data_IF_542215226456
#
_entry.id   IF_542215226456
#
_cell.length_a   1.000
_cell.length_b   1.000
_cell.length_c   1.000
_cell.angle_alpha   90.00
_cell.angle_beta   90.00
_cell.angle_gamma   90.00
#
_symmetry.space_group_name_H-M   'P 1'
#
loop_
_entity.id
_entity.type
_entity.pdbx_description
1 polymer ?
#
# COMPACT_ATOMS: atom_id res chain seq x y z
N UNK A 1 -2.97 -24.27 -14.54
CA UNK A 1 -2.35 -24.40 -12.62
C UNK A 1 -1.46 -23.41 -13.27
N UNK A 2 -0.52 -23.69 -13.22
CA UNK A 2 1.06 -23.10 -13.16
C UNK A 2 1.10 -21.28 -13.97
N UNK A 3 0.05 -21.40 -14.86
CA UNK A 3 -0.25 -20.19 -15.27
C UNK A 3 -0.92 -18.81 -14.30
N UNK A 4 -1.62 -19.58 -13.92
CA UNK A 4 -3.13 -18.62 -12.91
C UNK A 4 -2.03 -18.29 -12.01
N UNK A 5 -1.55 -19.06 -11.38
CA UNK A 5 -0.34 -18.75 -10.12
C UNK A 5 1.15 -17.31 -10.73
N UNK A 6 1.52 -17.87 -11.75
CA UNK A 6 2.66 -16.62 -12.13
C UNK A 6 2.02 -15.65 -12.33
N UNK A 7 0.23 -15.43 -13.46
CA UNK A 7 -0.12 -14.65 -13.58
C UNK A 7 -0.76 -13.55 -11.69
N UNK A 8 -0.74 -14.06 -11.03
CA UNK A 8 -1.10 -13.63 -9.78
C UNK A 8 0.11 -12.84 -9.09
N UNK A 9 1.01 -13.60 -8.87
CA UNK A 9 2.70 -13.12 -8.81
C UNK A 9 2.62 -12.17 -9.90
N UNK A 10 2.77 -12.05 -10.71
CA UNK A 10 2.56 -10.77 -11.89
C UNK A 10 1.93 -9.70 -11.35
N UNK A 11 0.73 -9.78 -11.14
CA UNK A 11 -0.08 -8.81 -10.93
C UNK A 11 0.15 -8.31 -9.30
N UNK A 12 0.83 -9.05 -8.40
CA UNK A 12 1.26 -8.41 -6.85
C UNK A 12 2.66 -7.82 -7.20
N UNK A 13 3.46 -7.99 -8.19
CA UNK A 13 4.58 -7.48 -8.08
C UNK A 13 4.30 -5.99 -9.25
N UNK A 14 3.31 -6.10 -10.04
CA UNK A 14 2.85 -4.91 -10.77
C UNK A 14 2.65 -3.68 -10.02
N UNK A 15 1.74 -3.90 -8.85
CA UNK A 15 0.73 -3.03 -8.33
C UNK A 15 1.79 -3.13 -7.13
N UNK A 16 2.54 -3.98 -6.40
CA UNK A 16 3.74 -3.57 -5.73
C UNK A 16 4.34 -2.07 -6.38
N UNK A 17 4.82 -2.25 -7.63
CA UNK A 17 6.00 -1.31 -8.27
C UNK A 17 5.20 0.26 -8.84
N UNK A 18 3.82 -0.29 -8.95
CA UNK A 18 2.99 1.27 -9.16
C UNK A 18 2.83 1.92 -7.67
N UNK A 19 2.76 1.71 -6.77
CA UNK A 19 2.30 1.95 -5.42
C UNK A 19 3.48 2.40 -5.01
N UNK A 20 4.67 1.84 -4.82
CA UNK A 20 6.06 2.52 -4.86
C UNK A 20 6.69 3.55 -5.75
N UNK A 21 5.37 3.39 -7.33
CA UNK A 21 6.36 5.03 -7.91
C UNK A 21 5.56 6.08 -7.21
N UNK A 22 4.00 5.49 -6.98
CA UNK A 22 3.77 6.82 -6.25
C UNK A 22 3.76 7.43 -4.79
N UNK A 23 4.70 6.67 -4.12
CA UNK A 23 5.10 6.88 -2.72
C UNK A 23 6.38 7.51 -3.00
N UNK A 24 7.23 6.84 -4.16
CA UNK A 24 8.67 7.74 -4.83
C UNK A 24 8.27 9.13 -5.16
N UNK A 25 7.27 9.08 -6.19
CA UNK A 25 6.69 10.96 -6.88
C UNK A 25 6.68 12.03 -6.04
N UNK A 26 5.44 11.48 -4.96
CA UNK A 26 5.24 11.98 -3.86
C UNK A 26 6.44 13.06 -2.51
N UNK A 27 7.40 11.44 -2.34
CA UNK A 27 8.71 12.14 -2.19
C UNK A 27 9.25 13.32 -2.68
N UNK A 28 9.58 13.01 -3.94
CA UNK A 28 10.24 14.05 -4.77
C UNK A 28 9.63 15.26 -4.91
N UNK A 29 8.24 14.98 -4.48
CA UNK A 29 7.66 16.49 -4.95
C UNK A 29 7.57 17.06 -3.50
N UNK A 30 8.32 16.67 -2.84
CA UNK A 30 7.89 16.93 -0.92
C UNK A 30 6.81 17.10 -0.34
N UNK A 31 5.93 16.06 -0.82
CA UNK A 31 4.79 15.72 -0.33
C UNK A 31 4.67 14.60 0.81
N UNK A 32 4.59 14.85 2.00
CA UNK A 32 4.89 14.34 3.32
C UNK A 32 3.87 13.02 2.91
N UNK A 33 4.49 12.05 2.81
CA UNK A 33 3.12 10.65 2.78
C UNK A 33 3.66 9.67 4.45
N UNK A 34 2.27 9.88 4.72
CA UNK A 34 1.69 9.34 6.24
C UNK A 34 1.93 7.80 6.23
N UNK A 35 1.05 7.16 5.18
CA UNK A 35 1.03 5.39 5.49
C UNK A 35 1.00 5.14 4.02
N UNK A 36 1.75 4.08 3.55
CA UNK A 36 2.31 3.59 2.22
C UNK A 36 2.06 1.93 3.45
N UNK A 37 0.89 1.09 2.53
CA UNK A 37 0.42 0.36 3.22
C UNK A 37 0.82 -0.93 1.41
N UNK A 38 1.43 -1.85 1.85
CA UNK A 38 1.51 -2.69 1.11
C UNK A 38 0.21 -4.21 1.09
N UNK A 39 -0.41 -4.45 0.16
CA UNK A 39 -1.50 -5.10 0.31
C UNK A 39 -2.86 -4.81 1.08
N UNK A 40 -3.96 -5.31 0.91
CA UNK A 40 -5.39 -5.35 1.80
C UNK A 40 -5.48 -6.15 2.71
N UNK A 41 -6.96 -5.74 3.80
CA UNK A 41 -6.90 -6.89 4.90
C UNK A 41 -6.40 -6.53 6.32
N UNK A 42 -6.29 -7.12 7.03
CA UNK A 42 -5.72 -7.13 8.19
C UNK A 42 -4.22 -6.87 8.36
N UNK A 43 -3.21 -5.80 8.85
CA UNK A 43 -2.27 -5.46 8.96
C UNK A 43 -1.56 -6.98 9.74
N UNK A 44 -0.64 -7.37 9.33
CA UNK A 44 0.47 -7.97 9.42
C UNK A 44 1.39 -7.78 10.46
N UNK A 45 2.03 -6.43 9.34
CA UNK A 45 3.21 -5.50 10.27
C UNK A 45 3.09 -3.98 9.87
N UNK A 46 3.22 -3.63 10.84
CA UNK A 46 3.20 -2.01 10.56
C UNK A 46 4.49 -1.59 11.26
N UNK A 47 5.42 -0.75 10.54
CA UNK A 47 6.58 0.29 10.86
C UNK A 47 6.83 1.42 10.23
N UNK A 48 6.75 2.25 11.73
CA UNK A 48 6.93 3.68 11.80
C UNK A 48 8.39 4.18 11.09
N UNK A 49 8.98 4.87 10.02
CA UNK A 49 10.00 5.12 9.80
C UNK A 49 9.72 6.80 9.79
N UNK A 50 10.56 7.31 10.43
CA UNK A 50 9.90 8.83 9.50
C UNK A 50 8.59 9.54 10.36
N UNK A 51 8.35 10.03 9.19
CA UNK A 51 7.26 10.08 8.99
C UNK A 51 6.02 9.41 8.00
N UNK A 52 6.75 8.16 7.94
CA UNK A 52 5.80 7.36 6.95
C UNK A 52 5.60 6.03 7.77
N UNK A 53 4.23 5.56 7.80
CA UNK A 53 4.16 4.54 8.34
C UNK A 53 3.86 3.01 7.45
N UNK A 54 4.83 2.42 7.15
CA UNK A 54 4.64 1.46 6.15
C UNK A 54 4.09 0.34 6.84
N UNK A 55 2.89 -0.23 6.13
CA UNK A 55 1.95 -1.42 6.66
C UNK A 55 2.48 -2.79 5.50
N UNK A 56 2.16 -4.04 5.96
CA UNK A 56 2.36 -5.01 4.84
C UNK A 56 0.98 -5.62 5.61
N UNK A 57 0.34 -5.94 4.69
CA UNK A 57 -1.42 -7.11 4.91
C UNK A 57 -0.99 -8.60 4.09
N UNK A 58 -2.49 -9.03 4.41
CA UNK A 58 -2.25 -10.32 4.97
C UNK A 58 -2.53 -10.94 3.44
N UNK A 59 -3.21 -9.84 2.31
CA UNK A 59 -3.64 -9.58 1.02
C UNK A 59 -2.63 -8.81 0.18
N UNK A 60 -1.61 -9.44 -1.07
CA UNK A 60 -0.57 -8.54 -1.52
C UNK A 60 -1.26 -8.24 -3.08
N UNK A 61 -2.41 -8.53 -2.95
CA UNK A 61 -3.29 -8.16 -4.20
C UNK A 61 -3.98 -6.28 -4.21
N UNK A 62 -2.32 -5.79 -3.84
CA UNK A 62 -3.07 -4.10 -3.59
C UNK A 62 -1.82 -3.49 -2.44
N UNK A 63 -2.71 -2.40 -2.02
CA UNK A 63 -2.22 -1.40 -0.67
C UNK A 63 -2.86 0.53 -1.42
N UNK A 64 -2.26 0.88 -0.32
CA UNK A 64 -2.30 2.50 -0.85
C UNK A 64 -1.65 3.13 -0.30
N UNK A 65 -1.27 4.42 -0.92
CA UNK A 65 -0.13 5.43 -0.16
C UNK A 65 -1.15 6.95 0.47
N UNK A 66 -1.03 6.95 1.57
CA UNK A 66 -1.66 8.44 2.23
C UNK A 66 -0.48 9.53 1.89
N UNK A 67 -1.42 10.55 1.15
CA UNK A 67 -0.58 11.65 1.75
C UNK A 67 -1.22 12.67 2.30
N UNK A 68 -0.69 13.78 2.62
CA UNK A 68 -0.17 14.52 3.60
C UNK A 68 -1.49 15.83 3.04
N UNK A 69 -2.65 15.57 3.51
CA UNK A 69 -3.70 16.84 2.62
C UNK A 69 -4.64 16.51 1.90
N UNK A 70 -4.42 14.85 1.77
CA UNK A 70 -5.31 14.18 1.45
C UNK A 70 -6.82 13.92 2.77
N UNK A 71 -7.21 14.73 2.39
CA UNK A 71 -8.66 14.95 4.01
C UNK A 71 -9.12 13.69 3.89
N UNK A 72 -9.48 12.65 5.00
CA UNK A 72 -9.75 12.00 5.21
C UNK A 72 -10.90 11.07 4.36
N UNK A 73 -10.80 10.82 3.12
CA UNK A 73 -11.95 10.28 2.26
C UNK A 73 -11.43 9.01 2.35
N UNK A 74 -11.57 7.92 2.62
CA UNK A 74 -12.26 6.84 2.03
C UNK A 74 -11.07 5.67 1.31
N UNK A 75 -9.81 5.48 1.42
CA UNK A 75 -9.13 4.88 1.13
C UNK A 75 -8.45 4.03 1.91
N UNK A 76 -9.35 3.35 2.20
CA UNK A 76 -9.01 1.83 3.19
C UNK A 76 -10.08 1.94 4.13
N UNK A 77 -10.98 2.01 3.99
CA UNK A 77 -12.32 1.39 4.76
C UNK A 77 -13.09 0.51 4.31
N UNK A 78 -11.72 -0.75 4.60
CA UNK A 78 -12.16 -2.34 4.32
C UNK A 78 -11.86 -2.74 5.33
N UNK A 79 -11.56 -2.95 6.51
CA UNK A 79 -10.70 -3.42 7.26
C UNK A 79 -10.98 -3.33 8.83
N UNK A 80 -12.33 -2.72 9.64
CA UNK A 80 -12.84 -2.46 10.56
C UNK A 80 -13.72 -3.81 10.65
N UNK A 81 -13.88 -5.27 10.41
CA UNK A 81 -14.12 -6.18 11.14
C UNK A 81 -14.04 -6.78 11.77
N UNK A 82 -14.10 -6.69 13.32
CA UNK A 82 -13.51 -7.17 14.38
C UNK A 82 -12.75 -8.68 14.16
#
# INVERSE_FOLDING_TARGET
MTTFIVGILMLGILVFVHELGHFWIAKLCGVKVLKFSLGFGPKLVSRQWGETEYLICAIPLGGYVQMLGEGGGEQGEAAELT
#
